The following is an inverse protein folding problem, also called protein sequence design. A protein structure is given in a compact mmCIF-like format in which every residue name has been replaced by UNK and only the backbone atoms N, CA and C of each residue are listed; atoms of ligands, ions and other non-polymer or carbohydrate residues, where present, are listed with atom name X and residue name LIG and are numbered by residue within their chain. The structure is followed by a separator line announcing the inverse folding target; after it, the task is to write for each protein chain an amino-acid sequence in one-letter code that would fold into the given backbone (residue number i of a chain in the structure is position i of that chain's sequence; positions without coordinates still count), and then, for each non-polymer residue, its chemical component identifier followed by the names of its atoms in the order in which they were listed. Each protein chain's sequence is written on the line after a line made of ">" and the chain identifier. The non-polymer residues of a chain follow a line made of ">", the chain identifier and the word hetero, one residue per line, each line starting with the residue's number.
data_IF_355593794882
#
_entry.id   IF_355593794882
#
_cell.length_a   1.000
_cell.length_b   1.000
_cell.length_c   1.000
_cell.angle_alpha   90.00
_cell.angle_beta   90.00
_cell.angle_gamma   90.00
#
_symmetry.space_group_name_H-M   'P 1'
#
loop_
_entity.id
_entity.type
_entity.pdbx_description
1 polymer ?
#
# COMPACT_ATOMS: atom_id res chain seq x y z
N UNK A 1 -0.48 -2.18 -47.99
CA UNK A 1 -0.76 -3.21 -47.44
C UNK A 1 0.59 -3.67 -47.18
N UNK A 2 1.82 -4.10 -48.05
CA UNK A 2 2.72 -4.87 -47.63
C UNK A 2 4.35 -3.89 -47.10
N UNK A 3 4.03 -2.44 -46.96
CA UNK A 3 4.96 -1.79 -46.00
C UNK A 3 4.11 -1.57 -44.99
N UNK A 4 2.81 -2.22 -44.18
CA UNK A 4 2.27 -1.89 -42.99
C UNK A 4 2.87 -3.27 -42.37
N UNK A 5 2.73 -4.22 -42.98
CA UNK A 5 3.02 -5.38 -42.13
C UNK A 5 4.45 -5.78 -41.86
N UNK A 6 5.55 -4.99 -42.84
CA UNK A 6 6.66 -4.97 -42.39
C UNK A 6 6.92 -4.48 -41.33
N UNK A 7 6.66 -2.98 -41.13
CA UNK A 7 6.90 -2.10 -40.17
C UNK A 7 5.76 -2.77 -38.97
N UNK A 8 4.84 -3.57 -38.64
CA UNK A 8 4.14 -4.20 -37.69
C UNK A 8 5.39 -5.33 -37.05
N UNK A 9 5.75 -6.57 -38.29
CA UNK A 9 6.81 -7.66 -38.24
C UNK A 9 8.75 -6.69 -37.35
N UNK A 10 8.69 -5.91 -38.03
CA UNK A 10 9.67 -4.94 -37.45
C UNK A 10 9.71 -4.52 -35.82
N UNK A 11 8.53 -3.62 -35.33
CA UNK A 11 7.99 -3.42 -34.39
C UNK A 11 7.82 -4.80 -33.07
N UNK A 12 7.15 -5.56 -33.80
CA UNK A 12 6.95 -7.36 -32.76
C UNK A 12 8.39 -7.62 -32.68
N UNK A 13 8.88 -7.46 -33.73
CA UNK A 13 10.81 -8.84 -33.54
C UNK A 13 11.67 -7.33 -32.57
N UNK A 14 11.65 -6.14 -32.27
CA UNK A 14 12.06 -5.11 -31.67
C UNK A 14 11.50 -5.69 -30.14
N UNK A 15 10.20 -6.04 -30.18
CA UNK A 15 9.39 -6.06 -28.80
C UNK A 15 10.33 -7.74 -28.23
N UNK A 16 10.39 -8.63 -29.33
CA UNK A 16 10.83 -9.68 -28.64
C UNK A 16 12.41 -9.89 -28.26
N UNK A 17 12.92 -8.69 -28.55
CA UNK A 17 14.28 -8.71 -28.46
C UNK A 17 14.87 -8.15 -27.31
N UNK A 18 13.59 -7.43 -26.25
CA UNK A 18 14.36 -6.70 -25.28
C UNK A 18 14.15 -8.00 -24.33
N UNK A 19 14.82 -8.77 -23.83
CA UNK A 19 15.20 -9.48 -23.02
C UNK A 19 14.57 -8.76 -21.79
N UNK A 20 14.08 -9.07 -20.39
CA UNK A 20 13.82 -8.81 -19.35
C UNK A 20 15.10 -8.71 -18.40
N UNK A 21 15.95 -7.48 -18.56
CA UNK A 21 17.04 -7.72 -17.39
C UNK A 21 16.59 -7.68 -16.40
N UNK A 22 16.30 -8.64 -15.87
CA UNK A 22 16.10 -8.78 -14.03
C UNK A 22 17.42 -8.19 -13.66
N UNK A 23 16.96 -6.81 -12.86
CA UNK A 23 18.41 -6.76 -12.15
C UNK A 23 18.44 -7.65 -11.09
N UNK A 24 19.73 -7.84 -10.94
CA UNK A 24 20.03 -9.33 -9.55
C UNK A 24 19.64 -8.78 -8.36
N UNK A 25 19.48 -7.44 -8.21
CA UNK A 25 18.71 -6.99 -6.96
C UNK A 25 18.20 -5.65 -7.54
N UNK A 26 17.03 -5.53 -6.50
CA UNK A 26 16.54 -4.47 -6.54
C UNK A 26 16.06 -3.95 -5.35
N UNK A 27 16.24 -2.29 -4.92
CA UNK A 27 15.91 -1.72 -3.54
C UNK A 27 14.74 -0.79 -3.82
N UNK A 28 13.33 -0.73 -3.37
CA UNK A 28 12.77 -0.13 -3.62
C UNK A 28 12.20 0.86 -2.80
N UNK A 29 11.64 2.02 -2.66
CA UNK A 29 11.05 3.43 -1.77
C UNK A 29 10.19 3.50 -2.15
N UNK A 30 9.12 3.88 -1.68
CA UNK A 30 7.71 4.64 -1.69
C UNK A 30 6.81 5.35 -0.37
N UNK A 31 5.94 5.92 -0.61
CA UNK A 31 5.31 6.78 0.15
C UNK A 31 3.59 6.43 -0.33
N UNK A 32 3.29 6.39 0.43
CA UNK A 32 1.57 6.57 0.46
C UNK A 32 1.04 7.53 -0.01
N UNK A 33 0.00 7.81 -0.93
CA UNK A 33 -0.26 9.12 -0.97
C UNK A 33 -1.45 9.36 -0.87
N UNK A 34 -2.86 7.94 -0.85
CA UNK A 34 -4.07 8.89 0.01
C UNK A 34 -4.57 7.38 0.35
N UNK A 35 -5.19 7.23 1.32
CA UNK A 35 -6.29 6.01 1.85
C UNK A 35 -7.34 5.97 1.47
N UNK A 36 -8.13 4.71 0.70
CA UNK A 36 -9.76 4.92 1.17
C UNK A 36 -10.06 3.71 2.24
N UNK A 37 -11.17 4.18 2.98
CA UNK A 37 -11.63 3.29 3.73
C UNK A 37 -12.96 2.53 3.24
N UNK A 38 -13.48 1.11 3.36
CA UNK A 38 -14.52 1.36 2.64
C UNK A 38 -14.96 0.13 3.31
N UNK A 39 -14.28 -0.37 4.72
CA UNK A 39 -15.16 -1.48 5.83
C UNK A 39 -16.50 -1.05 6.30
N UNK A 40 -17.18 -1.42 7.23
CA UNK A 40 -18.16 -1.07 7.66
C UNK A 40 -18.40 -0.21 8.93
N UNK A 41 -17.42 0.09 9.27
CA UNK A 41 -16.88 1.32 10.17
C UNK A 41 -16.53 2.15 9.89
N UNK A 42 -16.43 2.63 8.11
CA UNK A 42 -15.86 3.74 7.53
C UNK A 42 -16.83 4.39 7.34
N UNK A 43 -16.90 6.23 7.51
CA UNK A 43 -17.18 6.92 7.02
C UNK A 43 -16.96 8.47 8.08
N UNK A 44 -17.99 9.42 7.52
CA UNK A 44 -17.90 10.58 8.64
C UNK A 44 -18.84 9.98 9.87
N UNK A 45 -20.11 9.30 9.43
CA UNK A 45 -20.61 9.10 11.02
C UNK A 45 -19.90 8.38 12.19
N UNK A 46 -18.60 7.30 11.07
CA UNK A 46 -17.87 6.79 12.58
C UNK A 46 -16.55 7.32 12.59
N UNK A 47 -16.97 8.66 12.18
CA UNK A 47 -15.26 9.63 12.33
C UNK A 47 -14.01 8.74 11.87
N UNK A 48 -13.79 7.68 10.47
CA UNK A 48 -12.91 7.06 10.45
C UNK A 48 -12.85 7.49 8.61
N UNK A 49 -13.31 9.23 8.18
CA UNK A 49 -12.85 9.35 7.27
C UNK A 49 -11.58 9.50 6.84
N UNK A 50 -10.43 9.11 5.82
CA UNK A 50 -9.48 9.22 5.81
C UNK A 50 -9.05 11.01 5.41
N UNK A 51 -8.27 11.43 5.65
CA UNK A 51 -7.51 13.10 5.23
C UNK A 51 -6.20 12.83 4.90
N UNK A 52 -5.43 12.55 5.52
CA UNK A 52 -3.71 12.46 5.29
C UNK A 52 -2.93 11.10 5.83
N UNK A 53 -2.57 10.35 4.48
CA UNK A 53 -1.68 9.43 4.63
C UNK A 53 -0.49 9.57 4.66
N UNK A 54 0.50 9.47 5.85
CA UNK A 54 1.80 9.55 5.54
C UNK A 54 2.49 7.92 6.41
N UNK A 55 3.59 7.85 5.56
CA UNK A 55 4.79 6.37 5.89
C UNK A 55 5.26 6.37 4.85
N UNK A 56 5.71 5.05 4.61
CA UNK A 56 6.89 4.25 3.51
C UNK A 56 6.41 2.78 3.52
N UNK A 57 6.92 2.68 2.39
CA UNK A 57 7.27 1.16 1.67
C UNK A 57 8.65 1.17 1.01
N UNK A 58 9.01 -0.15 1.94
CA UNK A 58 10.16 -0.56 1.61
C UNK A 58 10.12 -1.99 0.67
N UNK A 59 10.53 -2.28 -0.45
CA UNK A 59 11.03 -3.51 -0.97
C UNK A 59 12.44 -4.02 -1.37
N UNK A 60 12.78 -5.05 -0.95
CA UNK A 60 14.49 -5.89 -1.28
C UNK A 60 13.88 -6.74 -2.27
N UNK A 61 14.52 -6.83 -3.97
CA UNK A 61 14.28 -7.89 -4.81
C UNK A 61 15.59 -8.79 -4.74
N UNK A 62 14.87 -9.94 -4.51
CA UNK A 62 16.39 -11.03 -4.97
C UNK A 62 16.18 -10.79 -6.74
N UNK A 63 17.81 -11.79 -6.91
CA UNK A 63 17.55 -12.43 -8.09
C UNK A 63 16.14 -13.75 -8.31
N UNK A 64 15.88 -14.00 -9.63
CA UNK A 64 14.85 -14.34 -10.08
C UNK A 64 13.30 -14.00 -9.73
N UNK A 65 13.16 -12.78 -10.16
CA UNK A 65 12.31 -11.98 -9.62
C UNK A 65 11.42 -11.95 -8.47
N UNK A 66 11.86 -12.87 -7.07
CA UNK A 66 10.82 -12.60 -6.15
C UNK A 66 11.91 -11.58 -5.03
N UNK A 67 10.61 -11.16 -4.05
CA UNK A 67 11.11 -10.08 -3.11
C UNK A 67 10.53 -10.10 -1.81
N UNK A 68 10.74 -9.34 -0.99
CA UNK A 68 10.46 -9.15 0.33
C UNK A 68 10.22 -7.35 0.21
N UNK A 69 9.40 -7.06 1.48
CA UNK A 69 9.07 -5.85 1.52
C UNK A 69 8.03 -5.81 3.06
N UNK A 70 8.27 -3.71 3.50
CA UNK A 70 7.97 -3.81 4.21
C UNK A 70 7.10 -2.81 4.30
N UNK A 71 5.96 -2.32 4.74
CA UNK A 71 4.94 -1.19 4.69
C UNK A 71 4.43 -0.85 5.88
N UNK A 72 5.20 0.98 6.58
CA UNK A 72 4.55 1.45 7.42
C UNK A 72 4.06 2.65 7.46
N UNK A 73 2.85 2.99 7.42
CA UNK A 73 2.35 4.69 7.62
C UNK A 73 0.77 4.63 8.61
N UNK A 74 0.28 5.48 8.37
CA UNK A 74 -0.42 6.16 9.38
C UNK A 74 -1.32 7.21 8.69
N UNK A 75 -2.87 6.59 8.30
CA UNK A 75 -3.66 7.40 7.58
C UNK A 75 -4.74 8.25 9.17
N UNK A 76 -3.84 9.09 8.90
CA UNK A 76 -5.06 10.31 9.78
C UNK A 76 -6.57 10.94 9.53
N UNK A 77 -7.45 10.87 10.16
CA UNK A 77 -9.48 10.75 10.28
C UNK A 77 -9.18 12.59 9.94
N UNK A 78 -10.19 12.73 9.11
CA UNK A 78 -10.75 14.09 9.10
C UNK A 78 -11.28 14.43 10.77
N UNK A 79 -11.26 15.50 11.18
CA UNK A 79 -11.86 16.18 12.02
C UNK A 79 -13.37 16.80 11.95
N UNK A 80 -14.06 15.81 11.97
CA UNK A 80 -15.38 16.39 11.99
C UNK A 80 -16.41 16.09 13.30
N UNK A 81 -17.29 17.17 12.91
CA UNK A 81 -18.67 17.19 14.08
C UNK A 81 -19.30 15.72 14.46
N UNK A 82 -18.22 15.23 14.64
CA UNK A 82 -18.91 13.60 15.34
C UNK A 82 -19.21 14.05 16.64
N UNK A 83 -20.41 14.44 17.28
CA UNK A 83 -20.55 13.98 18.34
C UNK A 83 -20.64 12.87 18.78
N UNK A 84 -20.09 12.47 20.18
CA UNK A 84 -19.77 11.35 20.50
C UNK A 84 -18.47 10.24 19.71
N UNK A 85 -17.72 10.71 18.88
CA UNK A 85 -17.14 10.45 18.55
C UNK A 85 -15.96 10.55 18.97
N UNK A 86 -14.97 10.04 20.18
CA UNK A 86 -13.85 9.65 20.17
C UNK A 86 -13.19 11.30 20.90
N UNK A 87 -13.50 12.21 21.98
CA UNK A 87 -13.44 13.35 22.28
C UNK A 87 -12.28 14.19 21.70
N UNK A 88 -12.29 15.05 20.97
CA UNK A 88 -11.58 15.19 19.45
C UNK A 88 -10.65 16.23 19.76
N UNK A 89 -9.93 16.56 20.65
CA UNK A 89 -8.73 17.58 20.64
C UNK A 89 -7.10 17.10 19.57
N UNK A 90 -7.05 15.93 19.34
CA UNK A 90 -6.73 15.89 18.35
C UNK A 90 -6.93 14.06 17.11
N UNK A 91 -7.04 14.42 16.03
CA UNK A 91 -7.75 13.82 15.03
C UNK A 91 -7.27 12.44 15.31
N UNK A 92 -7.58 11.57 15.49
CA UNK A 92 -7.52 9.76 15.75
C UNK A 92 -6.91 9.49 13.69
N UNK A 93 -5.90 8.55 13.84
CA UNK A 93 -5.47 7.77 12.90
C UNK A 93 -5.82 6.50 12.64
N UNK A 94 -5.34 5.92 11.94
CA UNK A 94 -5.36 4.32 11.78
C UNK A 94 -3.73 3.87 11.33
N UNK A 95 -3.07 3.11 12.26
CA UNK A 95 -1.45 2.99 12.25
C UNK A 95 -1.43 1.62 11.36
N UNK A 96 -0.82 1.36 10.28
CA UNK A 96 -1.14 -0.13 9.28
C UNK A 96 0.69 -0.21 9.69
N UNK A 97 0.82 -1.50 9.53
CA UNK A 97 2.26 -1.90 9.18
C UNK A 97 1.93 -3.71 8.74
N UNK A 98 3.09 -3.94 7.93
CA UNK A 98 3.00 -4.88 7.24
C UNK A 98 4.09 -5.43 6.89
N UNK A 99 4.12 -7.11 6.08
CA UNK A 99 4.94 -7.20 5.80
C UNK A 99 4.60 -8.44 4.37
N UNK A 100 5.83 -8.28 3.61
CA UNK A 100 4.99 -8.37 2.20
C UNK A 100 5.99 -9.69 1.49
N UNK A 101 5.78 -10.04 0.65
CA UNK A 101 5.81 -10.93 -0.29
C UNK A 101 5.49 -10.50 -1.98
N UNK A 102 6.53 -10.75 -2.78
CA UNK A 102 6.37 -9.82 -4.15
C UNK A 102 7.19 -10.87 -5.08
N UNK A 103 7.04 -10.60 -6.25
CA UNK A 103 6.96 -11.13 -7.69
C UNK A 103 6.73 -10.04 -8.83
N UNK A 104 7.77 -10.15 -9.21
CA UNK A 104 7.97 -9.35 -10.30
C UNK A 104 7.79 -9.91 -11.96
N UNK A 105 6.35 -9.30 -12.35
CA UNK A 105 6.55 -10.30 -13.52
C UNK A 105 7.23 -9.79 -14.75
N UNK A 106 7.42 -10.96 -15.73
CA UNK A 106 8.59 -10.62 -16.66
C UNK A 106 7.66 -10.11 -18.08
N UNK A 107 7.21 -8.53 -17.41
CA UNK A 107 6.55 -7.96 -18.43
C UNK A 107 7.42 -6.75 -19.55
N UNK A 108 7.65 -7.17 -20.70
CA UNK A 108 8.03 -5.84 -21.38
C UNK A 108 8.00 -4.93 -21.60
N UNK A 109 8.95 -4.28 -21.23
CA UNK A 109 8.75 -2.27 -21.00
C UNK A 109 8.71 -1.98 -20.10
N UNK A 110 7.60 -2.78 -19.10
CA UNK A 110 7.85 -1.89 -17.42
C UNK A 110 7.80 -3.27 -16.79
N UNK A 111 8.30 -2.71 -15.38
CA UNK A 111 7.72 -3.57 -13.85
C UNK A 111 6.77 -3.68 -13.78
N UNK A 112 5.74 -4.73 -13.94
CA UNK A 112 5.16 -5.31 -12.75
C UNK A 112 5.29 -5.96 -11.62
N UNK A 113 4.66 -5.50 -10.63
CA UNK A 113 4.84 -6.49 -9.18
C UNK A 113 3.56 -6.52 -8.98
N UNK A 114 3.30 -7.58 -8.38
CA UNK A 114 1.83 -8.68 -7.53
C UNK A 114 2.78 -8.78 -6.41
N UNK A 115 2.09 -8.85 -5.12
CA UNK A 115 2.60 -9.20 -4.08
C UNK A 115 1.38 -9.13 -2.90
N UNK A 116 1.79 -10.30 -1.88
CA UNK A 116 0.59 -10.48 -0.24
C UNK A 116 1.39 -10.28 0.44
N UNK A 117 0.60 -9.63 1.24
CA UNK A 117 1.12 -9.25 2.64
C UNK A 117 0.39 -9.64 4.30
N UNK A 118 0.83 -9.56 4.95
CA UNK A 118 0.26 -9.95 6.30
C UNK A 118 0.78 -8.72 7.85
N UNK A 119 -0.02 -8.37 8.37
CA UNK A 119 0.61 -7.52 9.07
C UNK A 119 -0.54 -7.36 10.50
N UNK A 120 -0.51 -5.57 11.08
CA UNK A 120 -1.06 -5.07 11.81
C UNK A 120 -1.93 -4.26 11.66
N UNK A 121 -3.01 -3.76 12.12
CA UNK A 121 -3.68 -2.64 12.09
C UNK A 121 -4.14 -1.76 13.68
N UNK A 122 -4.26 -1.02 13.68
CA UNK A 122 -4.24 -0.27 15.01
C UNK A 122 -4.79 1.02 15.01
N UNK A 123 -5.51 1.88 15.95
CA UNK A 123 -5.59 2.96 15.94
C UNK A 123 -4.82 3.95 17.14
N UNK A 124 -4.31 4.99 16.36
CA UNK A 124 -3.37 6.31 16.32
C UNK A 124 -3.96 7.20 17.14
N UNK A 125 -4.78 7.22 18.01
CA UNK A 125 -5.34 8.89 19.00
C UNK A 125 -4.68 8.80 20.39
N UNK A 126 -4.85 9.66 21.02
CA UNK A 126 -5.00 9.88 22.18
C UNK A 126 -6.42 10.53 22.97
N UNK A 127 -6.75 9.76 23.73
CA UNK A 127 -7.88 10.04 24.63
C UNK A 127 -7.83 11.04 25.49
N UNK A 128 -8.93 12.11 26.26
CA UNK A 128 -8.90 13.32 26.86
C UNK A 128 -8.42 13.42 28.40
N UNK A 129 -8.34 11.43 28.38
CA UNK A 129 -7.36 11.40 29.71
C UNK A 129 -5.94 11.58 29.31
N UNK A 130 -5.22 11.33 28.23
CA UNK A 130 -3.86 11.22 27.67
C UNK A 130 -3.84 9.73 27.71
N UNK A 131 -4.05 8.92 27.79
CA UNK A 131 -4.56 7.44 27.24
C UNK A 131 -3.93 6.68 25.74
N UNK A 132 -3.90 7.08 25.40
CA UNK A 132 -3.82 6.10 23.30
C UNK A 132 -5.18 5.09 23.21
N UNK A 133 -5.72 5.04 22.36
CA UNK A 133 -6.57 4.16 21.99
C UNK A 133 -6.23 3.01 22.13
N UNK A 134 -4.59 2.47 22.53
CA UNK A 134 -4.79 1.09 22.86
C UNK A 134 -5.12 0.23 23.84
N UNK A 135 -5.08 1.78 25.08
CA UNK A 135 -6.31 1.09 26.36
C UNK A 135 -7.20 0.72 25.70
N UNK A 136 -8.24 1.08 25.16
CA UNK A 136 -9.76 0.59 24.20
C UNK A 136 -9.70 -0.30 23.29
N UNK A 137 -8.80 -1.07 22.58
CA UNK A 137 -8.86 -1.45 21.17
C UNK A 137 -7.17 -2.05 21.32
N UNK A 138 -7.54 -3.34 20.64
CA UNK A 138 -6.64 -4.25 20.49
C UNK A 138 -6.24 -3.82 18.96
N UNK A 139 -4.93 -4.41 19.32
CA UNK A 139 -4.21 -4.69 17.77
C UNK A 139 -5.23 -5.58 16.65
N UNK A 140 -5.48 -5.33 15.52
CA UNK A 140 -5.99 -5.95 14.38
C UNK A 140 -5.02 -6.69 13.52
N UNK A 141 -5.14 -7.97 13.20
CA UNK A 141 -4.46 -8.71 12.07
C UNK A 141 -4.85 -8.03 10.92
N UNK A 142 -4.39 -7.62 9.56
CA UNK A 142 -4.70 -7.48 8.36
C UNK A 142 -3.87 -7.99 7.64
N UNK A 143 -4.39 -8.25 6.22
CA UNK A 143 -3.71 -8.59 4.98
C UNK A 143 -3.89 -7.76 3.94
N UNK A 144 -2.96 -8.11 2.69
CA UNK A 144 -2.98 -7.23 1.78
C UNK A 144 -2.77 -7.90 0.49
N UNK A 145 -2.88 -7.36 -0.32
CA UNK A 145 -2.73 -7.77 -1.96
C UNK A 145 -2.65 -6.49 -2.59
N UNK A 146 -1.02 -6.42 -3.33
CA UNK A 146 -1.11 -5.26 -4.16
C UNK A 146 -0.30 -5.42 -5.30
N UNK A 147 -0.33 -4.83 -6.45
CA UNK A 147 0.50 -3.95 -7.52
C UNK A 147 0.97 -3.21 -7.14
N UNK A 148 2.05 -3.24 -8.61
CA UNK A 148 3.01 -1.89 -8.87
C UNK A 148 3.51 -2.13 -10.01
N UNK A 149 3.23 -0.37 -11.10
CA UNK A 149 3.88 -0.59 -12.24
C UNK A 149 4.84 0.33 -11.91
N UNK A 150 6.06 0.14 -12.47
CA UNK A 150 7.26 0.61 -12.69
C UNK A 150 7.58 0.98 -14.10
N UNK A 151 7.82 2.25 -14.20
CA UNK A 151 8.31 2.28 -15.45
C UNK A 151 9.60 2.61 -15.55
N UNK A 152 10.51 2.37 -16.09
CA UNK A 152 12.09 2.43 -16.06
C UNK A 152 12.59 3.88 -17.25
N UNK A 153 12.70 4.89 -16.78
CA UNK A 153 13.36 6.44 -16.89
C UNK A 153 14.47 6.22 -17.48
N UNK A 154 15.94 5.21 -16.53
CA UNK A 154 17.33 5.26 -16.85
C UNK A 154 17.31 3.89 -16.88
N UNK A 155 18.71 3.23 -16.96
CA UNK A 155 18.58 1.39 -17.25
C UNK A 155 19.15 1.40 -15.33
N UNK A 156 18.62 2.15 -14.39
CA UNK A 156 18.79 1.50 -13.16
C UNK A 156 17.81 2.57 -12.14
N UNK A 157 16.89 2.63 -12.69
CA UNK A 157 15.76 3.79 -11.94
C UNK A 157 14.67 3.44 -12.52
N UNK A 158 14.01 3.27 -11.92
CA UNK A 158 12.42 3.42 -12.29
C UNK A 158 11.39 4.30 -11.35
N UNK A 159 10.23 4.60 -11.52
CA UNK A 159 9.24 5.53 -11.20
C UNK A 159 8.16 4.10 -10.58
N UNK A 160 7.87 4.40 -10.11
CA UNK A 160 6.77 3.24 -9.30
C UNK A 160 5.17 3.77 -9.03
N UNK A 161 4.30 3.26 -9.68
CA UNK A 161 3.15 3.80 -8.89
C UNK A 161 2.09 2.46 -8.63
N UNK A 162 1.84 2.27 -6.96
CA UNK A 162 1.31 1.04 -6.36
C UNK A 162 -0.42 1.39 -6.45
N UNK A 163 -0.64 0.35 -6.00
CA UNK A 163 -2.31 0.24 -5.57
C UNK A 163 -2.25 -1.03 -4.19
N UNK A 164 -2.84 -0.91 -3.47
CA UNK A 164 -2.79 -2.09 -2.12
C UNK A 164 -4.17 -1.97 -1.95
N UNK A 165 -4.75 -3.40 -1.76
CA UNK A 165 -5.77 -3.61 -0.90
C UNK A 165 -5.73 -4.24 0.10
N UNK A 166 -6.00 -3.78 1.22
CA UNK A 166 -5.80 -4.02 2.72
C UNK A 166 -7.34 -4.64 3.33
N UNK A 167 -7.12 -5.43 3.99
CA UNK A 167 -8.36 -6.42 4.54
C UNK A 167 -8.10 -6.13 5.99
N UNK A 168 -8.54 -5.55 6.62
CA UNK A 168 -8.33 -5.19 8.14
C UNK A 168 -9.79 -5.05 8.81
N UNK A 169 -10.63 -6.20 9.58
CA UNK A 169 -11.51 -6.42 10.01
C UNK A 169 -11.71 -7.36 11.41
N UNK A 170 -10.12 -6.94 12.16
CA UNK A 170 -10.34 -7.30 13.30
C UNK A 170 -9.54 -6.49 14.59
N UNK A 171 -9.79 -5.24 14.58
CA UNK A 171 -9.93 -4.02 15.55
C UNK A 171 -10.51 -4.62 16.58
N UNK A 172 -10.60 -5.27 17.60
CA UNK A 172 -11.68 -5.18 18.34
C UNK A 172 -11.24 -4.16 20.03
N UNK A 173 -12.51 -3.81 20.23
CA UNK A 173 -12.95 -2.96 21.45
C UNK A 173 -12.94 -3.60 22.50
N UNK A 174 -11.86 -3.44 23.77
CA UNK A 174 -11.77 -3.93 24.41
C UNK A 174 -12.85 -3.99 25.66
N UNK A 175 -13.86 -2.81 25.78
CA UNK A 175 -15.20 -2.70 26.35
C UNK A 175 -15.69 -3.49 25.79
N UNK A 176 -16.85 -3.25 24.67
CA UNK A 176 -18.01 -4.15 23.80
C UNK A 176 -17.63 -5.43 23.29
N UNK A 177 -16.34 -5.83 22.85
CA UNK A 177 -15.72 -7.05 22.09
C UNK A 177 -16.26 -7.05 20.91
N UNK A 178 -16.86 -5.86 20.13
CA UNK A 178 -16.90 -5.27 19.07
C UNK A 178 -16.04 -5.69 18.14
N UNK A 179 -16.47 -5.87 16.35
CA UNK A 179 -14.88 -6.36 15.70
C UNK A 179 -15.21 -4.30 14.97
N UNK A 180 -14.40 -3.60 14.32
CA UNK A 180 -14.00 -2.89 13.25
C UNK A 180 -13.24 -3.27 12.10
N UNK A 181 -14.57 -2.63 10.96
CA UNK A 181 -13.90 -3.32 10.04
C UNK A 181 -13.24 -2.14 9.12
N UNK A 182 -11.93 -1.89 9.21
CA UNK A 182 -11.43 -0.90 8.54
C UNK A 182 -10.27 -0.88 7.17
N UNK A 183 -11.33 -1.61 6.51
CA UNK A 183 -11.04 -2.65 5.15
C UNK A 183 -11.02 -1.43 4.05
N UNK A 184 -9.97 -1.64 3.16
CA UNK A 184 -10.06 -0.19 2.37
C UNK A 184 -8.22 -0.74 1.28
N UNK A 185 -8.47 0.47 0.69
CA UNK A 185 -7.15 0.67 -0.59
C UNK A 185 -6.07 1.84 -0.08
N UNK A 186 -4.90 1.67 -0.62
CA UNK A 186 -4.18 2.97 -0.64
C UNK A 186 -3.17 3.10 -1.64
N UNK A 187 -3.25 3.86 -2.00
CA UNK A 187 -2.11 4.16 -3.44
C UNK A 187 -0.94 4.93 -3.17
N UNK A 188 -0.23 4.92 -3.49
CA UNK A 188 1.54 4.79 -3.48
C UNK A 188 2.31 5.21 -4.74
N UNK A 189 3.41 5.72 -4.79
CA UNK A 189 4.10 6.34 -5.63
C UNK A 189 5.51 6.02 -4.62
N UNK A 190 6.81 5.43 -5.83
CA UNK A 190 7.84 5.11 -5.47
C UNK A 190 9.04 5.29 -6.12
N UNK A 191 10.38 4.91 -5.96
CA UNK A 191 11.50 4.63 -7.13
C UNK A 191 12.09 3.07 -6.68
N UNK A 192 12.28 2.73 -7.61
CA UNK A 192 13.53 1.65 -7.80
C UNK A 192 14.84 1.83 -7.91
N UNK A 193 15.89 1.46 -7.41
CA UNK A 193 17.34 1.07 -7.90
C UNK A 193 17.62 -0.43 -8.47
N UNK A 194 17.66 -0.48 -9.50
CA UNK A 194 18.36 -1.67 -10.11
C UNK A 194 19.41 -1.88 -10.45
N UNK A 195 19.89 -2.82 -9.89
CA UNK A 195 21.35 -3.55 -9.79
C UNK A 195 21.66 -5.19 -10.97
#
# INVERSE_FOLDING_TARGET
>A
MKKIILTVFAATSLLLYSTPSFALFSVSLGIPVSQTITGKTAGESYGNAPDKTSGYFLGFQLPFALGFGIDSYTTKFKTGDCKGCWGTTSGGGLKTNMTNIFYQLPVPVVNLIIGLGVGTTEYDCKTEDGKGCSAYYDKGSATQWYTSIGIPLIPFFDIHLSYRSITAKNIKSTESGKKDDNSGSVTGVGIAFNF
#
